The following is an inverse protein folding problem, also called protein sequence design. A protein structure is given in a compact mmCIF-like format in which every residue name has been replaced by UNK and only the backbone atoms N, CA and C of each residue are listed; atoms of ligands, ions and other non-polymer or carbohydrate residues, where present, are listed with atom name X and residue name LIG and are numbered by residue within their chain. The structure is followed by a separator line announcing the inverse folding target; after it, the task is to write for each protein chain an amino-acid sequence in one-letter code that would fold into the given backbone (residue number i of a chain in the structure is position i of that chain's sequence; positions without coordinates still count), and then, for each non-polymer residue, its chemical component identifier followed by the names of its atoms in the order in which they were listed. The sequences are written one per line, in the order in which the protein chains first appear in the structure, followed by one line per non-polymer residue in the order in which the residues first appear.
data_IF_367744783989
#
_entry.id   IF_367744783989
#
_cell.length_a   1.000
_cell.length_b   1.000
_cell.length_c   1.000
_cell.angle_alpha   90.00
_cell.angle_beta   90.00
_cell.angle_gamma   90.00
#
_symmetry.space_group_name_H-M   'P 1'
#
loop_
_entity.id
_entity.type
_entity.pdbx_description
1 polymer ?
#
# COMPACT_ATOMS: atom_id res chain seq x y z
N UNK A 1 -12.72 23.07 67.78
CA UNK A 1 -14.39 22.39 67.83
C UNK A 1 -14.43 21.56 66.62
N UNK A 2 -13.64 20.69 66.84
CA UNK A 2 -14.48 19.23 67.25
C UNK A 2 -15.55 19.03 65.83
N UNK A 3 -14.91 18.34 65.08
CA UNK A 3 -15.07 16.63 65.26
C UNK A 3 -16.18 16.42 64.45
N UNK A 4 -16.52 15.14 63.30
CA UNK A 4 -16.07 13.78 63.51
C UNK A 4 -16.07 13.40 62.35
N UNK A 5 -14.75 12.49 62.31
CA UNK A 5 -14.34 11.62 60.75
C UNK A 5 -14.05 10.07 61.86
N UNK A 6 -14.87 9.45 61.65
CA UNK A 6 -14.57 8.13 62.48
C UNK A 6 -14.38 6.47 61.07
N UNK A 7 -13.66 6.15 60.84
CA UNK A 7 -12.97 4.91 61.07
C UNK A 7 -13.87 3.85 60.89
N UNK A 8 -13.29 2.85 59.56
CA UNK A 8 -12.13 1.97 59.95
C UNK A 8 -11.94 1.25 60.16
N UNK A 9 -12.01 -0.16 58.78
CA UNK A 9 -11.84 -1.51 59.09
C UNK A 9 -10.99 -1.80 57.63
N UNK A 10 -9.61 -2.32 58.08
CA UNK A 10 -8.88 -3.36 58.40
C UNK A 10 -9.10 -4.50 57.47
N UNK A 11 -7.65 -4.46 56.83
CA UNK A 11 -7.09 -6.02 56.85
C UNK A 11 -7.67 -6.64 55.27
N UNK A 12 -7.23 -7.01 54.81
CA UNK A 12 -6.48 -7.98 53.80
C UNK A 12 -5.72 -8.88 52.60
N UNK A 13 -4.42 -8.03 52.53
CA UNK A 13 -3.96 -8.69 51.17
C UNK A 13 -3.64 -10.37 51.07
N UNK A 14 -4.29 -10.57 50.12
CA UNK A 14 -3.58 -11.86 49.76
C UNK A 14 -2.41 -12.12 49.09
N UNK A 15 -1.25 -12.77 50.03
CA UNK A 15 0.06 -12.94 49.37
C UNK A 15 0.50 -13.62 48.10
N UNK A 16 1.60 -12.85 47.58
CA UNK A 16 1.95 -13.84 46.26
C UNK A 16 2.06 -15.23 46.83
N UNK A 17 1.69 -16.08 46.27
CA UNK A 17 1.97 -16.95 45.91
C UNK A 17 3.25 -17.50 44.60
N UNK A 18 4.31 -17.54 45.35
CA UNK A 18 5.37 -18.48 44.46
C UNK A 18 5.40 -19.77 43.87
N UNK A 19 5.26 -19.45 42.70
CA UNK A 19 5.46 -20.63 41.46
C UNK A 19 6.93 -21.30 41.89
N UNK A 20 6.45 -22.72 42.66
CA UNK A 20 7.54 -23.29 42.62
C UNK A 20 8.61 -24.47 41.57
N UNK A 21 9.96 -23.99 41.36
CA UNK A 21 10.24 -24.42 39.74
C UNK A 21 10.65 -26.34 39.37
N UNK A 22 9.88 -26.49 38.57
CA UNK A 22 9.85 -27.88 38.15
C UNK A 22 10.89 -28.36 38.10
N UNK A 23 10.96 -30.01 38.73
CA UNK A 23 11.75 -31.24 39.03
C UNK A 23 12.79 -30.72 37.31
N UNK A 24 14.32 -31.11 37.62
CA UNK A 24 15.00 -31.03 36.41
C UNK A 24 14.78 -32.64 36.10
N UNK A 25 14.74 -32.54 34.46
CA UNK A 25 14.57 -33.63 33.84
C UNK A 25 16.11 -33.79 33.35
N UNK A 26 16.60 -34.95 33.71
CA UNK A 26 18.36 -35.11 33.15
C UNK A 26 18.55 -35.19 32.03
N UNK A 27 20.01 -34.87 32.28
CA UNK A 27 20.98 -34.31 30.71
C UNK A 27 21.36 -36.04 30.41
N UNK A 28 20.80 -36.36 28.89
CA UNK A 28 21.36 -37.51 27.98
C UNK A 28 22.18 -36.91 27.37
N UNK A 29 23.67 -38.16 27.58
CA UNK A 29 24.68 -37.35 26.73
C UNK A 29 24.91 -37.72 25.21
N UNK A 30 25.22 -36.79 24.91
CA UNK A 30 25.90 -37.17 23.01
C UNK A 30 26.11 -38.12 22.97
N UNK A 31 25.75 -39.17 22.01
CA UNK A 31 26.07 -40.32 21.13
C UNK A 31 27.93 -39.54 20.29
N UNK A 32 28.55 -40.81 20.11
CA UNK A 32 30.16 -40.03 19.39
C UNK A 32 30.20 -40.44 18.11
N UNK A 33 30.78 -39.19 17.23
CA UNK A 33 30.58 -38.97 15.74
C UNK A 33 31.04 -40.27 15.43
N UNK A 34 30.43 -40.52 14.33
CA UNK A 34 31.07 -41.42 13.01
C UNK A 34 32.08 -40.74 12.14
N UNK A 35 33.44 -41.37 12.20
CA UNK A 35 34.33 -40.80 11.08
C UNK A 35 33.71 -41.18 9.71
N UNK A 36 33.75 -40.14 8.46
CA UNK A 36 33.30 -40.46 7.14
C UNK A 36 34.60 -40.67 6.46
N UNK A 37 33.98 -41.71 5.68
CA UNK A 37 34.95 -42.64 4.69
C UNK A 37 35.02 -42.01 3.88
N UNK A 38 36.49 -41.57 3.32
CA UNK A 38 36.95 -41.45 2.26
C UNK A 38 36.53 -42.15 0.79
N UNK A 39 35.41 -41.55 0.08
CA UNK A 39 35.13 -41.70 -1.00
C UNK A 39 35.89 -41.27 -2.52
N UNK A 40 36.37 -42.17 -3.15
CA UNK A 40 37.35 -41.44 -4.24
C UNK A 40 36.62 -40.56 -5.64
N UNK A 41 36.86 -39.02 -5.38
CA UNK A 41 35.91 -38.53 -6.50
C UNK A 41 36.60 -38.99 -8.34
N UNK A 42 35.10 -40.15 -8.79
CA UNK A 42 36.06 -40.01 -10.12
C UNK A 42 35.19 -38.80 -10.99
N UNK A 43 36.14 -38.17 -11.65
CA UNK A 43 35.74 -36.68 -12.44
C UNK A 43 35.11 -37.13 -13.25
N UNK A 44 33.92 -36.50 -13.62
CA UNK A 44 33.03 -36.49 -14.59
C UNK A 44 34.47 -36.13 -16.04
N UNK A 45 34.23 -37.11 -17.22
CA UNK A 45 34.52 -36.58 -18.74
C UNK A 45 33.51 -35.83 -18.65
N UNK A 46 34.22 -34.04 -19.22
CA UNK A 46 33.46 -33.30 -19.80
C UNK A 46 33.55 -33.94 -21.08
N UNK A 47 32.18 -33.86 -21.19
CA UNK A 47 31.54 -33.78 -22.77
C UNK A 47 32.07 -31.80 -23.59
N UNK A 48 32.56 -32.58 -24.57
CA UNK A 48 33.17 -30.53 -25.57
C UNK A 48 31.49 -30.04 -25.57
N UNK A 49 32.03 -28.91 -25.58
CA UNK A 49 30.22 -28.00 -25.77
C UNK A 49 30.18 -28.18 -27.01
N UNK A 50 28.61 -27.80 -27.20
CA UNK A 50 28.30 -27.91 -28.72
C UNK A 50 28.52 -26.75 -29.74
N UNK A 51 28.55 -27.42 -30.79
CA UNK A 51 29.00 -26.31 -31.57
C UNK A 51 28.03 -24.99 -31.75
N UNK A 52 28.90 -23.68 -32.11
CA UNK A 52 27.81 -22.58 -32.16
C UNK A 52 26.97 -22.61 -32.89
N UNK A 53 25.25 -21.56 -33.04
CA UNK A 53 24.45 -21.85 -33.63
C UNK A 53 25.14 -21.42 -34.70
N UNK A 54 24.16 -21.76 -35.88
CA UNK A 54 24.21 -21.23 -37.42
C UNK A 54 23.99 -19.87 -37.62
N UNK A 55 24.92 -18.69 -38.04
CA UNK A 55 23.92 -17.48 -38.17
C UNK A 55 22.65 -17.47 -38.77
N UNK A 56 21.53 -16.81 -37.49
CA UNK A 56 20.50 -16.84 -38.05
C UNK A 56 20.09 -16.15 -39.48
N UNK A 57 19.31 -16.36 -40.29
CA UNK A 57 19.01 -15.30 -41.53
C UNK A 57 18.97 -14.28 -41.16
N UNK A 58 19.20 -12.65 -41.54
CA UNK A 58 18.78 -11.68 -41.12
C UNK A 58 17.71 -11.51 -41.51
N UNK A 59 16.48 -11.11 -40.28
CA UNK A 59 15.20 -10.90 -40.73
C UNK A 59 15.49 -9.38 -40.97
N UNK A 60 14.18 -9.28 -42.43
CA UNK A 60 14.30 -8.27 -42.68
C UNK A 60 13.93 -6.94 -41.75
N UNK A 61 15.49 -5.86 -42.21
CA UNK A 61 15.26 -5.06 -41.07
C UNK A 61 13.44 -4.19 -41.22
N UNK A 62 13.32 -3.72 -39.89
CA UNK A 62 11.78 -3.09 -39.66
C UNK A 62 12.28 -1.18 -40.45
N UNK A 63 13.17 -1.44 -41.50
CA UNK A 63 13.43 -0.19 -41.83
C UNK A 63 12.49 0.62 -42.78
N UNK A 64 11.31 -0.02 -43.71
CA UNK A 64 11.02 0.76 -44.38
C UNK A 64 9.31 0.67 -44.18
N UNK A 65 8.67 0.65 -42.84
CA UNK A 65 7.56 0.55 -42.58
C UNK A 65 6.90 1.87 -43.46
N UNK A 66 6.27 2.20 -44.17
CA UNK A 66 5.68 3.60 -44.72
C UNK A 66 3.73 3.52 -43.51
N UNK A 67 4.19 4.24 -43.17
CA UNK A 67 3.06 4.72 -41.85
C UNK A 67 2.12 5.73 -42.43
N UNK A 68 1.90 6.38 -43.52
CA UNK A 68 1.33 7.42 -44.60
C UNK A 68 0.39 8.25 -43.40
N UNK A 69 -0.92 8.35 -43.45
CA UNK A 69 -1.64 9.36 -42.71
C UNK A 69 -1.42 8.98 -41.03
N UNK A 70 -0.68 7.62 -40.59
CA UNK A 70 -0.94 7.48 -39.50
C UNK A 70 0.40 8.22 -38.69
N UNK A 71 1.19 8.50 -39.62
CA UNK A 71 2.26 9.24 -38.77
C UNK A 71 1.79 10.89 -38.64
N UNK A 72 1.21 10.98 -39.86
CA UNK A 72 0.72 12.51 -39.51
C UNK A 72 -0.37 12.75 -38.27
N UNK A 73 -1.05 11.79 -38.23
CA UNK A 73 -2.00 11.59 -36.94
C UNK A 73 -1.59 11.59 -35.65
N UNK A 74 -0.17 11.03 -35.83
CA UNK A 74 0.76 10.86 -34.21
C UNK A 74 1.24 11.98 -33.80
N UNK A 75 2.36 12.64 -35.26
CA UNK A 75 2.86 13.91 -35.08
C UNK A 75 1.71 15.42 -34.28
N UNK A 76 0.59 15.07 -35.29
CA UNK A 76 -0.55 16.37 -34.90
C UNK A 76 -1.22 15.89 -33.41
N UNK A 77 -1.07 14.75 -32.53
CA UNK A 77 -1.63 14.16 -31.51
C UNK A 77 0.08 14.96 -30.56
N UNK A 78 1.04 14.42 -30.54
CA UNK A 78 1.89 15.29 -30.14
C UNK A 78 2.59 16.08 -30.11
N UNK A 79 2.46 17.18 -31.00
CA UNK A 79 1.81 18.91 -31.07
C UNK A 79 1.38 19.45 -30.30
N UNK A 80 -0.14 18.72 -30.38
CA UNK A 80 -1.08 19.37 -29.92
C UNK A 80 -1.33 18.99 -27.68
N UNK A 81 -0.63 17.62 -27.55
CA UNK A 81 -0.43 17.54 -26.36
C UNK A 81 0.97 18.26 -25.85
N UNK A 82 2.12 18.94 -26.25
CA UNK A 82 3.60 18.91 -26.40
C UNK A 82 4.15 18.01 -25.41
N UNK A 83 3.98 16.95 -26.26
CA UNK A 83 4.60 15.25 -25.03
C UNK A 83 5.93 15.12 -26.34
N UNK A 84 6.54 14.32 -25.86
CA UNK A 84 7.56 13.66 -26.41
C UNK A 84 6.82 12.46 -26.96
N UNK A 85 7.54 11.22 -28.02
CA UNK A 85 7.20 10.02 -28.21
C UNK A 85 6.52 9.08 -27.58
N UNK A 86 7.68 9.37 -26.37
CA UNK A 86 7.22 8.20 -25.36
C UNK A 86 6.55 8.64 -24.25
N UNK A 87 5.90 10.08 -24.02
CA UNK A 87 5.30 10.63 -23.14
C UNK A 87 3.79 11.06 -23.96
N UNK A 88 3.58 10.58 -25.22
CA UNK A 88 2.40 10.07 -26.02
C UNK A 88 1.95 8.90 -25.91
N UNK A 89 3.24 7.94 -26.27
CA UNK A 89 3.05 6.54 -25.68
C UNK A 89 2.22 5.82 -24.75
N UNK A 90 2.87 6.67 -23.70
CA UNK A 90 2.36 6.78 -21.96
C UNK A 90 1.10 7.17 -21.95
N UNK A 91 0.80 8.30 -22.24
CA UNK A 91 -0.35 8.66 -22.56
C UNK A 91 -1.96 7.98 -23.23
N UNK A 92 -1.55 7.40 -24.05
CA UNK A 92 -2.51 6.54 -24.92
C UNK A 92 -2.86 5.16 -24.02
N UNK A 93 -1.26 4.56 -23.85
CA UNK A 93 -1.49 3.11 -22.65
C UNK A 93 -2.02 4.03 -21.10
N UNK A 94 -1.71 4.82 -20.37
CA UNK A 94 -2.41 5.61 -19.63
C UNK A 94 -3.72 5.50 -19.86
N UNK A 95 -4.29 6.27 -20.73
CA UNK A 95 -6.24 6.08 -21.68
C UNK A 95 -6.69 5.13 -21.44
N UNK A 96 -6.04 4.04 -22.24
CA UNK A 96 -6.56 2.84 -22.59
C UNK A 96 -6.73 2.21 -20.88
N UNK A 97 -5.93 2.10 -19.80
CA UNK A 97 -5.77 1.09 -18.99
C UNK A 97 -6.35 2.28 -17.46
N UNK A 98 -6.67 3.18 -17.83
CA UNK A 98 -7.45 3.93 -16.57
C UNK A 98 -8.93 4.98 -17.31
N UNK A 99 -9.79 4.23 -18.48
CA UNK A 99 -10.52 4.81 -18.90
C UNK A 99 -11.76 5.15 -17.75
N UNK A 100 -12.03 6.42 -18.23
CA UNK A 100 -12.92 7.55 -17.36
C UNK A 100 -12.42 8.11 -16.29
N UNK A 101 -10.84 7.67 -15.81
CA UNK A 101 -10.31 8.17 -14.58
C UNK A 101 -9.57 9.55 -15.06
N UNK A 102 -8.87 10.64 -14.72
CA UNK A 102 -8.27 11.21 -14.33
C UNK A 102 -6.49 11.02 -13.02
N UNK A 103 -5.26 11.47 -13.90
CA UNK A 103 -4.48 11.35 -13.00
C UNK A 103 -4.71 12.66 -11.77
N UNK A 104 -4.41 12.31 -10.31
CA UNK A 104 -4.68 13.99 -9.70
C UNK A 104 -3.31 13.17 -9.01
N UNK A 105 -2.36 14.62 -8.49
CA UNK A 105 -1.43 14.72 -7.96
C UNK A 105 -1.59 15.12 -6.41
N UNK A 106 -1.00 15.04 -5.09
CA UNK A 106 -1.22 15.42 -4.09
C UNK A 106 0.11 15.04 -3.24
N UNK A 107 -0.03 15.28 -1.83
CA UNK A 107 0.57 14.88 -0.89
C UNK A 107 0.80 15.45 0.46
N UNK A 108 1.83 15.64 1.62
CA UNK A 108 1.62 16.34 2.63
C UNK A 108 1.76 17.34 2.96
N UNK A 109 1.59 18.23 3.74
CA UNK A 109 1.30 19.90 4.01
C UNK A 109 3.00 20.32 3.37
N UNK A 110 4.07 19.66 4.29
CA UNK A 110 5.57 20.08 3.76
C UNK A 110 5.78 19.93 2.36
N UNK A 111 5.25 19.25 1.63
CA UNK A 111 5.67 18.24 0.36
C UNK A 111 6.69 17.20 0.38
N UNK A 112 7.29 17.03 1.46
CA UNK A 112 8.00 15.82 1.99
C UNK A 112 7.85 14.82 1.42
N UNK A 113 6.24 14.07 1.04
CA UNK A 113 5.35 13.01 0.69
C UNK A 113 4.77 13.61 -0.10
N UNK A 114 5.13 12.84 -1.74
CA UNK A 114 4.26 13.05 -2.78
C UNK A 114 3.66 12.05 -3.43
N UNK A 115 2.74 12.25 -3.90
CA UNK A 115 2.08 10.64 -4.87
C UNK A 115 1.10 11.35 -6.17
N UNK A 116 1.23 10.57 -7.25
CA UNK A 116 -0.02 10.24 -7.69
C UNK A 116 -1.03 9.55 -7.74
N UNK A 117 -2.52 9.71 -8.42
CA UNK A 117 -3.30 8.63 -8.23
C UNK A 117 -3.73 8.88 -9.49
N UNK A 118 -4.41 7.45 -9.65
CA UNK A 118 -5.96 7.45 -10.65
C UNK A 118 -7.04 7.51 -10.33
N UNK A 119 -7.73 8.03 -10.63
CA UNK A 119 -9.65 8.50 -10.03
C UNK A 119 -10.40 9.41 -10.63
N UNK A 120 -11.71 8.77 -10.48
CA UNK A 120 -12.79 9.79 -11.47
C UNK A 120 -12.33 11.21 -10.65
N UNK A 121 -12.81 11.90 -11.78
CA UNK A 121 -13.30 13.58 -11.42
C UNK A 121 -13.98 14.04 -10.77
N UNK A 122 -15.24 12.98 -10.02
CA UNK A 122 -16.58 13.66 -9.10
C UNK A 122 -16.06 12.47 -8.14
N UNK A 123 -15.41 12.96 -7.07
CA UNK A 123 -15.11 11.67 -6.26
C UNK A 123 -16.40 11.42 -5.55
N UNK A 124 -16.27 10.41 -5.27
CA UNK A 124 -17.04 9.88 -3.40
C UNK A 124 -16.15 9.51 -2.76
N UNK A 125 -16.31 10.20 -1.46
CA UNK A 125 -15.74 10.52 -0.26
C UNK A 125 -16.55 9.35 0.88
N UNK A 126 -15.83 8.91 1.68
CA UNK A 126 -16.46 7.94 2.86
C UNK A 126 -15.93 8.78 4.09
N UNK A 127 -16.84 9.34 4.57
CA UNK A 127 -16.60 10.19 6.00
C UNK A 127 -16.95 9.10 7.23
N UNK A 128 -16.14 8.98 8.21
CA UNK A 128 -15.75 7.83 9.03
C UNK A 128 -15.84 8.45 10.47
N UNK A 129 -17.16 7.77 11.21
CA UNK A 129 -17.40 8.40 12.50
C UNK A 129 -16.57 7.50 13.99
N UNK A 130 -15.72 6.40 13.59
CA UNK A 130 -14.89 5.89 14.29
C UNK A 130 -13.93 6.45 15.46
N UNK A 131 -13.28 6.31 16.14
CA UNK A 131 -12.93 7.06 17.45
C UNK A 131 -11.42 7.75 16.70
N UNK A 132 -10.78 6.96 15.82
CA UNK A 132 -9.54 7.77 15.17
C UNK A 132 -10.17 8.84 13.92
N UNK A 133 -11.35 8.36 13.49
CA UNK A 133 -11.16 9.00 11.74
C UNK A 133 -11.83 10.50 12.39
N UNK A 134 -12.75 10.41 13.54
CA UNK A 134 -13.01 12.01 14.29
C UNK A 134 -12.10 12.61 14.42
N UNK A 135 -11.20 12.12 15.45
CA UNK A 135 -9.97 12.94 16.12
C UNK A 135 -9.14 13.40 15.17
N UNK A 136 -8.90 12.58 13.59
CA UNK A 136 -8.33 12.92 12.31
C UNK A 136 -9.06 13.39 11.39
N UNK A 137 -10.09 14.00 11.32
CA UNK A 137 -11.02 14.22 10.12
C UNK A 137 -11.17 13.74 8.77
N UNK A 138 -10.72 12.29 9.10
CA UNK A 138 -10.66 11.28 8.24
C UNK A 138 -11.69 11.15 7.10
N UNK A 139 -11.65 11.90 6.14
CA UNK A 139 -12.49 12.15 4.62
C UNK A 139 -11.39 11.35 3.61
N UNK A 140 -11.75 10.23 3.33
CA UNK A 140 -11.07 9.43 2.27
C UNK A 140 -12.18 9.08 1.05
N UNK A 141 -11.58 8.98 -0.05
CA UNK A 141 -12.02 7.77 -1.43
C UNK A 141 -11.05 6.93 -1.53
N UNK A 142 -11.64 5.95 -2.11
CA UNK A 142 -10.45 4.59 -2.19
C UNK A 142 -10.80 4.30 -3.53
N UNK A 143 -8.59 3.78 -3.43
CA UNK A 143 -8.32 3.19 -5.09
C UNK A 143 -7.93 2.06 -4.73
N UNK A 144 -7.77 1.23 -5.85
CA UNK A 144 -6.93 0.29 -5.96
C UNK A 144 -5.20 0.44 -5.70
N UNK A 145 -4.54 -0.47 -5.27
CA UNK A 145 -3.32 -0.37 -5.19
C UNK A 145 -2.71 0.30 -6.78
N UNK A 146 -3.04 -0.61 -7.46
CA UNK A 146 -2.10 -0.31 -8.90
C UNK A 146 -2.72 0.99 -9.08
N UNK A 147 -3.69 1.39 -9.20
CA UNK A 147 -4.14 3.25 -9.17
C UNK A 147 -3.13 4.48 -8.24
N UNK A 148 -2.48 3.82 -7.88
CA UNK A 148 -1.48 4.51 -6.82
C UNK A 148 0.03 4.67 -6.83
N UNK A 149 0.76 5.64 -7.00
CA UNK A 149 2.23 5.77 -6.63
C UNK A 149 2.39 6.84 -5.78
N UNK A 150 3.32 6.28 -4.85
CA UNK A 150 4.13 7.31 -4.26
C UNK A 150 5.64 8.11 -4.88
N UNK A 151 5.77 9.02 -5.29
CA UNK A 151 6.72 9.87 -6.46
C UNK A 151 7.70 10.22 -5.08
N UNK A 152 7.86 10.36 -3.94
CA UNK A 152 8.71 10.86 -3.11
C UNK A 152 8.25 10.78 -1.69
N UNK A 153 9.22 10.60 -0.81
CA UNK A 153 9.13 10.63 1.10
C UNK A 153 8.42 9.29 1.38
N UNK A 154 9.41 8.01 0.93
CA UNK A 154 8.87 7.22 1.86
C UNK A 154 10.04 6.80 2.86
N UNK A 155 10.83 7.48 3.16
CA UNK A 155 11.73 8.24 4.68
C UNK A 155 11.11 9.02 5.30
N UNK A 156 9.99 9.76 4.84
CA UNK A 156 9.10 10.61 5.58
C UNK A 156 7.54 10.08 6.05
N UNK A 157 7.33 9.13 6.05
CA UNK A 157 6.25 8.48 6.52
C UNK A 157 6.10 7.37 7.41
N UNK A 158 5.55 7.37 8.30
CA UNK A 158 5.28 6.47 9.74
C UNK A 158 3.78 6.28 9.69
N UNK A 159 3.75 4.94 10.43
CA UNK A 159 2.42 4.30 10.40
C UNK A 159 1.87 3.97 11.84
N UNK A 160 0.80 4.45 12.05
CA UNK A 160 -0.09 3.84 13.73
C UNK A 160 -0.80 2.86 13.22
N UNK A 161 -0.66 1.40 13.68
CA UNK A 161 -1.95 0.62 13.76
C UNK A 161 -2.20 0.10 15.46
N UNK A 162 -3.62 0.04 15.09
CA UNK A 162 -4.37 -0.55 16.59
C UNK A 162 -5.45 -1.59 16.10
N UNK A 163 -5.87 -1.84 17.50
CA UNK A 163 -7.29 -2.99 17.61
C UNK A 163 -7.25 -4.48 16.40
N UNK A 164 -7.18 -4.23 15.05
CA UNK A 164 -7.22 -5.55 14.41
C UNK A 164 -5.97 -5.65 13.43
N UNK A 165 -5.38 -4.06 13.99
CA UNK A 165 -3.99 -4.03 13.24
C UNK A 165 -3.85 -4.09 11.47
N UNK A 166 -4.85 -4.06 10.66
CA UNK A 166 -5.33 -3.99 9.54
C UNK A 166 -5.17 -2.84 8.80
N UNK A 167 -5.71 -1.82 9.79
CA UNK A 167 -5.76 -0.19 8.74
C UNK A 167 -4.09 0.06 9.17
N UNK A 168 -3.67 0.36 8.27
CA UNK A 168 -2.51 1.29 8.45
C UNK A 168 -2.16 2.71 7.95
N UNK A 169 -2.49 2.83 9.60
CA UNK A 169 -2.88 5.00 8.90
C UNK A 169 -1.18 5.34 8.84
N UNK A 170 -0.93 5.59 7.87
CA UNK A 170 0.13 5.98 7.28
C UNK A 170 -0.23 7.92 7.45
N UNK A 171 1.39 8.48 7.47
CA UNK A 171 1.39 9.79 7.79
C UNK A 171 2.75 10.42 7.69
N UNK A 172 2.59 11.72 7.55
CA UNK A 172 4.33 12.64 6.98
C UNK A 172 4.73 12.79 8.44
N UNK A 173 5.93 12.23 9.01
CA UNK A 173 6.34 12.50 10.64
C UNK A 173 6.83 13.79 10.53
N UNK A 174 7.14 14.21 9.25
CA UNK A 174 7.59 15.63 9.86
C UNK A 174 6.58 16.91 9.77
N UNK A 175 5.39 16.65 9.20
CA UNK A 175 4.02 17.84 9.63
C UNK A 175 3.19 17.00 9.90
N UNK A 176 2.92 15.91 10.43
CA UNK A 176 1.50 15.23 10.95
C UNK A 176 0.49 14.85 9.80
N UNK A 177 0.43 15.62 8.32
CA UNK A 177 -0.26 15.20 7.41
C UNK A 177 -0.68 13.80 7.28
N UNK A 178 -1.67 13.15 7.29
CA UNK A 178 -2.31 11.64 6.30
C UNK A 178 -2.98 11.99 5.52
N UNK A 179 -1.76 12.16 4.38
CA UNK A 179 -2.32 12.32 3.33
C UNK A 179 -2.85 11.00 1.72
N UNK A 180 -2.64 9.93 2.81
CA UNK A 180 -3.14 8.64 2.11
C UNK A 180 -3.01 7.76 3.19
N UNK A 181 -3.85 6.54 3.72
CA UNK A 181 -3.57 5.52 4.08
C UNK A 181 -4.09 4.14 4.11
N UNK A 182 -4.03 2.60 4.30
CA UNK A 182 -4.47 1.80 4.19
C UNK A 182 -5.66 1.31 4.96
N UNK A 183 -6.91 1.37 4.30
CA UNK A 183 -8.26 1.25 5.28
C UNK A 183 -8.12 -0.52 5.33
N UNK A 184 -8.82 -0.29 6.68
CA UNK A 184 -9.19 -2.12 7.39
C UNK A 184 -10.16 -2.70 5.76
N UNK A 185 -11.17 -2.18 5.45
CA UNK A 185 -12.30 -2.14 4.30
C UNK A 185 -11.51 -2.99 3.45
N UNK A 186 -10.11 -2.37 3.23
CA UNK A 186 -9.62 -2.21 1.58
C UNK A 186 -8.49 -2.51 2.00
N UNK A 187 -7.75 -3.62 2.15
CA UNK A 187 -5.86 -3.32 2.37
C UNK A 187 -5.41 -3.60 1.51
N UNK A 188 -6.01 -3.71 0.17
CA UNK A 188 -5.29 -4.28 -1.33
C UNK A 188 -5.30 -2.69 -1.71
N UNK A 189 -5.71 -1.48 -1.54
CA UNK A 189 -6.02 -0.38 -1.37
C UNK A 189 -5.58 0.91 -0.93
N UNK A 190 -5.23 2.64 -0.94
CA UNK A 190 -5.21 3.28 -0.64
C UNK A 190 -6.76 4.02 -0.29
N UNK A 191 -6.54 4.75 0.66
CA UNK A 191 -7.72 6.01 0.88
C UNK A 191 -6.97 6.82 1.00
N UNK A 192 -7.40 7.75 0.53
CA UNK A 192 -6.89 8.74 -0.17
C UNK A 192 -7.82 10.26 0.37
N UNK A 193 -7.25 11.17 1.01
CA UNK A 193 -7.43 12.39 1.56
C UNK A 193 -7.59 13.36 0.28
N UNK A 194 -8.90 13.77 0.01
CA UNK A 194 -9.05 14.73 -0.86
C UNK A 194 -8.69 16.32 -0.50
N UNK A 195 -8.55 16.64 0.31
CA UNK A 195 -7.89 17.70 1.33
C UNK A 195 -6.68 17.85 0.49
N UNK A 196 -5.73 16.54 0.74
CA UNK A 196 -4.26 16.82 0.37
C UNK A 196 -3.96 16.70 -1.03
N UNK A 197 -4.84 16.45 -1.91
CA UNK A 197 -4.94 16.84 -3.13
C UNK A 197 -4.62 18.06 -4.01
N UNK A 198 -3.53 18.52 -5.00
CA UNK A 198 -3.61 19.71 -5.39
C UNK A 198 -4.70 20.07 -6.50
N UNK A 199 -4.76 21.14 -6.87
CA UNK A 199 -5.65 21.27 -7.70
C UNK A 199 -6.05 21.21 -9.31
N UNK A 200 -6.85 21.38 -9.58
CA UNK A 200 -6.57 21.42 -11.17
C UNK A 200 -7.61 20.37 -11.67
N UNK A 201 -7.62 19.18 -10.90
CA UNK A 201 -8.38 17.59 -11.65
C UNK A 201 -9.16 17.20 -10.60
N UNK A 202 -9.85 18.09 -9.60
CA UNK A 202 -10.89 17.43 -9.07
C UNK A 202 -12.44 18.25 -9.52
N UNK A 203 -13.42 17.54 -9.92
CA UNK A 203 -14.75 18.37 -10.37
C UNK A 203 -15.47 18.37 -9.49
N UNK A 204 -15.86 17.34 -9.00
CA UNK A 204 -17.19 17.35 -7.73
C UNK A 204 -16.27 16.71 -6.76
N UNK A 205 -17.24 16.93 -5.30
CA UNK A 205 -16.97 15.83 -4.30
C UNK A 205 -18.25 15.51 -3.67
N UNK A 206 -18.48 13.95 -3.70
CA UNK A 206 -19.68 13.61 -2.92
C UNK A 206 -19.77 12.92 -1.82
N UNK A 207 -20.61 13.35 -0.50
CA UNK A 207 -19.77 12.58 1.03
C UNK A 207 -20.74 11.93 1.52
N UNK A 208 -20.47 10.28 1.60
CA UNK A 208 -21.20 9.29 2.19
C UNK A 208 -20.88 9.11 3.57
N UNK A 209 -21.67 9.16 4.48
CA UNK A 209 -21.53 8.98 5.60
C UNK A 209 -21.07 7.27 6.28
N UNK A 210 -20.14 6.94 7.37
CA UNK A 210 -19.54 5.59 7.41
C UNK A 210 -20.02 5.59 8.97
N UNK A 211 -20.59 5.21 9.33
CA UNK A 211 -20.76 4.13 11.00
C UNK A 211 -19.59 3.10 11.40
N UNK A 212 -18.34 3.71 11.18
CA UNK A 212 -17.24 2.86 11.45
C UNK A 212 -17.11 2.78 12.91
N UNK A 213 -18.00 3.16 14.48
CA UNK A 213 -17.88 3.06 15.36
C UNK A 213 -18.77 1.90 15.47
N UNK A 214 -19.69 1.21 14.54
CA UNK A 214 -20.34 0.01 14.75
C UNK A 214 -19.57 -0.52 13.53
N UNK A 215 -18.66 -1.13 13.35
CA UNK A 215 -17.85 -1.62 11.87
C UNK A 215 -18.60 -2.74 11.71
N UNK A 216 -18.51 -3.74 12.25
CA UNK A 216 -19.20 -4.96 11.83
C UNK A 216 -20.77 -5.02 11.01
N UNK A 217 -21.77 -4.27 12.07
CA UNK A 217 -22.82 -4.05 11.16
C UNK A 217 -22.28 -3.18 9.92
N UNK A 218 -21.92 -2.13 9.85
CA UNK A 218 -21.83 -1.17 8.82
C UNK A 218 -21.48 -1.67 7.60
N UNK A 219 -20.19 -3.33 8.14
CA UNK A 219 -19.48 -3.49 6.44
C UNK A 219 -20.67 -4.35 5.85
N UNK A 220 -21.82 -4.96 7.00
CA UNK A 220 -22.78 -5.97 6.60
C UNK A 220 -23.78 -5.06 5.77
N UNK A 221 -24.13 -3.97 5.65
CA UNK A 221 -25.29 -3.26 5.29
C UNK A 221 -24.69 -2.43 3.86
N UNK A 222 -23.43 -2.30 4.54
CA UNK A 222 -22.49 -1.57 2.85
C UNK A 222 -22.41 -2.64 1.74
N UNK A 223 -23.01 -1.52 0.71
CA UNK A 223 -22.82 -3.05 -0.30
C UNK A 223 -21.68 -3.00 -1.52
N UNK A 224 -20.98 -1.63 -1.31
CA UNK A 224 -19.45 -1.31 -2.37
C UNK A 224 -18.25 -1.09 -1.68
N UNK A 225 -18.20 -0.57 -0.64
CA UNK A 225 -16.97 -0.73 0.01
C UNK A 225 -15.74 -1.48 -0.11
N UNK A 226 -16.39 -2.48 -0.34
CA UNK A 226 -15.24 -4.19 -0.21
C UNK A 226 -14.83 -4.07 -1.43
N UNK A 227 -14.92 -3.55 -2.72
CA UNK A 227 -15.14 -3.56 -4.18
C UNK A 227 -14.27 -2.56 -4.41
N UNK A 228 -14.05 -1.38 -3.59
CA UNK A 228 -13.37 -0.38 -4.22
C UNK A 228 -11.83 -0.30 -4.81
N UNK A 229 -11.56 -0.99 -3.72
CA UNK A 229 -9.81 -1.46 -4.08
C UNK A 229 -9.93 -3.03 -4.77
N UNK A 230 -10.72 -3.76 -5.14
CA UNK A 230 -10.83 -4.57 -6.37
C UNK A 230 -10.22 -3.93 -8.02
N UNK A 231 -9.46 -4.65 -8.79
CA UNK A 231 -9.18 -4.12 -10.43
C UNK A 231 -10.35 -4.24 -10.82
#
# INVERSE_FOLDING_TARGET
MAENFTAASSSSSPAARAAQPAPYSGFMAPAPAASPLLLPLLLPLLLPPPPPPTPATPTPSASNLDLGEQRERWETFQKRQKLTSEGAAKLLLDTFEYQGLVKHTGGCHCGAVRFEVWASADLHIFDCNCSICKKKQNRHFIVPASRFKLLKGAEHITTYTFNTHKAQHTFCKRCGVQSFYTPRSNPGGFGIAPHCLDEGTVRSMVTEEFNGSDWEKAMKEHKTIKNMSKE
#
